data_IF_615453834854
#
_entry.id   IF_615453834854
#
_cell.length_a   1.000
_cell.length_b   1.000
_cell.length_c   1.000
_cell.angle_alpha   90.00
_cell.angle_beta   90.00
_cell.angle_gamma   90.00
#
_symmetry.space_group_name_H-M   'P 1'
#
loop_
_entity.id
_entity.type
_entity.pdbx_description
1 polymer ?
#
# COMPACT_ATOMS: atom_id res chain seq x y z
N UNK A 1 -7.65 20.01 32.14
CA UNK A 1 -8.72 20.01 31.51
C UNK A 1 -9.17 18.64 32.09
N UNK A 2 -11.01 18.94 31.59
CA UNK A 2 -12.03 17.57 32.07
C UNK A 2 -11.44 17.07 30.89
N UNK A 3 -11.78 15.68 31.44
CA UNK A 3 -11.51 14.50 30.22
C UNK A 3 -12.90 14.09 29.91
N UNK A 4 -12.73 14.22 28.35
CA UNK A 4 -14.12 13.70 27.46
C UNK A 4 -14.73 12.33 27.98
N UNK A 5 -15.71 12.15 27.99
CA UNK A 5 -16.56 10.68 28.05
C UNK A 5 -17.00 10.89 26.52
N UNK A 6 -17.04 9.51 26.39
CA UNK A 6 -17.70 8.95 25.50
C UNK A 6 -18.73 8.43 25.26
N UNK A 7 -20.05 7.95 24.86
CA UNK A 7 -20.01 6.54 24.53
C UNK A 7 -21.18 6.14 23.58
N UNK A 8 -20.16 4.93 22.82
CA UNK A 8 -20.28 4.33 21.62
C UNK A 8 -20.85 2.92 21.48
N UNK A 9 -21.20 2.40 20.32
CA UNK A 9 -21.45 1.29 20.05
C UNK A 9 -20.37 0.13 19.46
N UNK A 10 -19.51 0.94 19.00
CA UNK A 10 -18.14 0.32 18.63
C UNK A 10 -17.03 1.76 18.85
N UNK A 11 -16.06 0.87 19.29
CA UNK A 11 -14.61 1.78 19.40
C UNK A 11 -13.60 1.09 18.25
N UNK A 12 -13.26 1.82 17.23
CA UNK A 12 -12.10 1.49 15.99
C UNK A 12 -10.96 1.88 16.73
N UNK A 13 -9.95 1.25 16.10
CA UNK A 13 -8.49 1.48 16.65
C UNK A 13 -7.85 1.49 15.32
N UNK A 14 -7.95 2.76 14.41
CA UNK A 14 -7.06 2.66 13.39
C UNK A 14 -7.79 2.93 12.22
N UNK A 15 -7.98 4.03 11.65
CA UNK A 15 -8.44 4.86 10.65
C UNK A 15 -7.69 4.50 9.20
N UNK A 16 -7.11 3.56 9.32
CA UNK A 16 -6.88 2.65 7.52
C UNK A 16 -7.83 1.93 7.04
N UNK A 17 -7.27 1.34 5.51
CA UNK A 17 -8.28 0.28 4.81
C UNK A 17 -9.41 -0.39 6.05
N UNK A 18 -9.05 -0.93 6.59
CA UNK A 18 -9.89 -2.33 7.52
C UNK A 18 -10.90 -1.51 8.56
N UNK A 19 -9.83 -0.56 9.14
CA UNK A 19 -10.81 0.37 10.10
C UNK A 19 -12.06 1.17 9.52
N UNK A 20 -11.77 1.92 8.22
CA UNK A 20 -12.92 2.48 7.29
C UNK A 20 -13.93 1.78 6.71
N UNK A 21 -13.03 0.47 5.85
CA UNK A 21 -14.58 -0.43 5.54
C UNK A 21 -15.26 -1.54 6.58
N UNK A 22 -14.57 -1.82 8.33
CA UNK A 22 -15.59 -1.51 8.70
C UNK A 22 -16.68 -0.95 9.24
N UNK A 23 -16.25 0.54 9.76
CA UNK A 23 -17.13 1.75 10.09
C UNK A 23 -18.48 1.80 8.76
N UNK A 24 -17.49 1.63 7.75
CA UNK A 24 -19.01 2.07 6.30
C UNK A 24 -19.92 0.29 6.65
N UNK A 25 -19.64 -0.67 6.47
CA UNK A 25 -20.25 -1.64 6.66
C UNK A 25 -21.45 -1.42 7.99
N UNK A 26 -20.73 -1.51 9.16
CA UNK A 26 -22.01 -1.18 10.01
C UNK A 26 -22.69 0.51 10.16
N UNK A 27 -22.35 1.52 9.64
CA UNK A 27 -23.02 2.53 9.21
C UNK A 27 -24.30 2.13 7.91
N UNK A 28 -23.93 1.50 7.17
CA UNK A 28 -25.23 0.77 6.00
C UNK A 28 -25.51 -0.21 6.31
N UNK A 29 -25.71 -1.62 7.50
CA UNK A 29 -26.03 -2.04 8.04
C UNK A 29 -27.26 -1.95 9.35
N UNK A 30 -26.97 -1.16 10.06
CA UNK A 30 -27.05 -0.49 11.83
C UNK A 30 -27.17 1.03 11.58
N UNK A 31 -28.41 1.64 11.59
CA UNK A 31 -28.67 3.12 11.32
C UNK A 31 -28.77 3.72 12.79
N UNK A 32 -29.13 2.73 13.82
CA UNK A 32 -28.45 3.04 14.72
C UNK A 32 -27.30 3.27 16.01
N UNK A 33 -26.39 2.55 14.75
CA UNK A 33 -24.99 2.36 15.58
C UNK A 33 -23.97 3.37 15.68
N UNK A 34 -23.58 4.38 16.94
CA UNK A 34 -22.89 4.92 16.97
C UNK A 34 -21.22 4.14 16.72
N UNK A 35 -20.13 5.08 16.39
CA UNK A 35 -18.81 5.16 16.55
C UNK A 35 -18.10 5.98 16.64
N UNK A 36 -17.06 5.19 17.25
CA UNK A 36 -15.91 6.48 17.80
C UNK A 36 -14.58 5.86 17.34
N UNK A 37 -14.16 6.32 16.37
CA UNK A 37 -12.41 5.61 15.62
C UNK A 37 -11.51 6.92 16.03
N UNK A 38 -10.30 5.83 16.37
CA UNK A 38 -9.02 6.51 16.71
C UNK A 38 -8.04 6.19 16.18
N UNK A 39 -7.05 7.67 15.52
CA UNK A 39 -5.69 7.14 14.36
C UNK A 39 -4.90 7.93 15.15
N UNK A 40 -3.48 7.61 14.87
CA UNK A 40 -2.45 8.30 15.45
C UNK A 40 -1.89 9.40 14.38
N UNK A 41 -2.45 9.15 13.08
CA UNK A 41 -2.60 9.94 12.58
C UNK A 41 -3.32 11.43 12.23
N UNK A 42 -3.46 12.48 11.36
CA UNK A 42 -4.28 13.63 11.27
C UNK A 42 -5.27 13.42 10.58
N UNK A 43 -4.93 12.46 9.56
CA UNK A 43 -6.20 11.82 8.72
C UNK A 43 -5.99 10.66 8.42
N UNK A 44 -7.46 10.18 8.14
CA UNK A 44 -7.79 8.93 7.72
C UNK A 44 -7.08 8.37 6.71
N UNK A 45 -6.68 6.58 6.21
CA UNK A 45 -5.85 6.18 5.42
C UNK A 45 -4.68 5.33 5.98
N UNK A 46 -4.31 5.50 7.29
CA UNK A 46 -3.36 4.34 8.12
C UNK A 46 -2.34 5.04 7.75
N UNK A 47 -1.38 3.68 7.02
CA UNK A 47 -0.07 3.41 6.32
C UNK A 47 0.21 4.29 5.09
N UNK A 48 -0.95 4.82 4.62
CA UNK A 48 -1.24 5.76 3.19
C UNK A 48 0.03 7.20 3.32
N UNK A 49 -0.44 7.73 5.02
CA UNK A 49 0.18 8.90 5.83
C UNK A 49 1.38 9.10 5.24
N UNK A 50 1.87 7.52 5.46
CA UNK A 50 3.38 7.41 5.83
C UNK A 50 4.08 7.34 4.39
N UNK A 51 3.18 7.17 3.33
CA UNK A 51 3.67 6.35 2.02
C UNK A 51 4.37 7.35 1.08
N UNK A 52 5.60 7.05 0.27
CA UNK A 52 6.24 7.91 -0.64
C UNK A 52 5.02 8.45 -1.33
N UNK A 53 5.54 9.86 -1.85
CA UNK A 53 4.39 10.74 -2.94
C UNK A 53 4.29 10.33 -4.03
N UNK A 54 5.00 9.26 -4.22
CA UNK A 54 4.91 9.13 -6.07
C UNK A 54 4.11 7.69 -5.62
N UNK A 55 4.16 6.98 -4.55
CA UNK A 55 3.23 5.52 -4.66
C UNK A 55 1.85 5.69 -5.49
N UNK A 56 2.05 4.33 -6.33
CA UNK A 56 0.67 4.41 -7.06
C UNK A 56 0.01 3.08 -6.25
N UNK A 57 -0.76 2.29 -6.15
CA UNK A 57 -1.56 1.22 -5.93
C UNK A 57 -0.68 -0.02 -7.09
N UNK A 58 -0.54 -1.28 -6.55
CA UNK A 58 0.24 -1.97 -7.68
C UNK A 58 -1.07 -2.98 -8.04
N UNK A 59 -2.57 -2.56 -7.57
CA UNK A 59 -3.36 -3.74 -8.41
C UNK A 59 -4.23 -2.82 -9.01
N UNK A 60 -5.11 -3.08 -9.71
CA UNK A 60 -6.38 -2.47 -10.33
C UNK A 60 -6.93 -1.17 -8.92
N UNK A 61 -7.66 -0.19 -8.80
CA UNK A 61 -8.30 0.64 -7.93
C UNK A 61 -9.09 -0.17 -7.51
N UNK A 62 -9.82 -0.75 -8.36
CA UNK A 62 -11.28 -1.23 -8.31
C UNK A 62 -11.52 -2.15 -6.93
N UNK A 63 -10.16 -2.90 -6.61
CA UNK A 63 -10.17 -3.71 -5.97
C UNK A 63 -9.63 -3.52 -4.07
N UNK A 64 -9.69 -1.89 -4.03
CA UNK A 64 -9.71 -1.21 -3.35
C UNK A 64 -11.18 -0.34 -3.02
N UNK A 65 -10.94 0.01 -1.20
CA UNK A 65 -12.27 1.15 -1.55
C UNK A 65 -13.32 0.66 -0.58
N UNK A 66 -14.29 1.00 -0.49
CA UNK A 66 -15.32 1.29 0.69
C UNK A 66 -17.03 0.55 -0.34
N UNK A 67 -17.25 -0.01 0.30
CA UNK A 67 -18.76 -0.70 -0.45
C UNK A 67 -19.53 0.18 -1.34
N UNK A 68 -19.59 0.99 0.10
CA UNK A 68 -19.99 2.63 -0.59
C UNK A 68 -19.97 3.24 -1.42
N UNK A 69 -18.53 3.23 -1.92
CA UNK A 69 -18.16 4.23 -2.48
C UNK A 69 -17.16 3.64 -3.51
N UNK A 70 -16.85 3.22 -4.61
CA UNK A 70 -15.25 3.15 -5.66
C UNK A 70 -14.48 3.95 -5.36
N UNK A 71 -13.27 3.25 -5.66
CA UNK A 71 -11.77 3.88 -5.43
C UNK A 71 -11.37 4.05 -7.31
N UNK A 72 -11.29 5.05 -7.59
CA UNK A 72 -10.79 5.34 -8.68
C UNK A 72 -11.72 4.90 -10.35
N UNK A 73 -11.58 5.05 -11.07
CA UNK A 73 -12.33 4.89 -12.24
C UNK A 73 -12.54 3.98 -13.13
N UNK A 74 -11.52 2.53 -12.18
CA UNK A 74 -11.48 1.18 -12.69
C UNK A 74 -10.88 1.43 -14.24
N UNK A 75 -10.59 0.02 -14.65
CA UNK A 75 -9.50 -0.65 -15.90
C UNK A 75 -8.55 -0.77 -14.99
N UNK A 76 -7.12 -0.45 -15.95
CA UNK A 76 -5.49 -0.81 -15.45
C UNK A 76 -5.35 0.38 -14.58
N UNK A 77 -5.61 1.15 -14.44
CA UNK A 77 -5.52 2.60 -13.56
C UNK A 77 -5.00 2.24 -12.12
N UNK A 78 -3.92 2.63 -12.14
CA UNK A 78 -3.72 2.66 -10.79
C UNK A 78 -3.62 3.86 -9.90
N UNK A 79 -4.73 3.91 -8.53
CA UNK A 79 -5.15 4.93 -7.55
C UNK A 79 -3.72 5.42 -7.15
N UNK A 80 -3.18 7.30 -7.34
CA UNK A 80 -1.98 7.45 -6.74
C UNK A 80 -2.02 7.52 -4.88
N UNK A 81 -1.23 7.98 -4.53
CA UNK A 81 -1.20 8.15 -3.08
C UNK A 81 -2.11 9.42 -2.95
N UNK A 82 -2.19 10.73 -3.35
CA UNK A 82 -2.67 11.49 -3.41
C UNK A 82 -4.79 11.33 -3.32
N UNK A 83 -4.75 10.22 -4.33
CA UNK A 83 -5.99 9.87 -4.75
C UNK A 83 -6.99 9.21 -3.64
N UNK A 84 -5.67 8.06 -3.18
CA UNK A 84 -6.25 7.35 -1.92
C UNK A 84 -6.36 8.22 -0.32
N UNK A 85 -5.86 8.95 -0.31
CA UNK A 85 -5.74 9.67 1.07
C UNK A 85 -6.80 10.81 1.47
N UNK A 86 -6.95 11.52 -0.18
CA UNK A 86 -8.39 12.20 -0.62
C UNK A 86 -9.73 11.31 -0.78
N UNK A 87 -9.70 10.11 -0.77
CA UNK A 87 -10.76 9.14 -0.71
C UNK A 87 -11.05 8.68 0.44
N UNK A 88 -9.66 8.77 1.35
CA UNK A 88 -10.63 8.40 2.84
C UNK A 88 -11.07 9.42 3.71
N UNK A 89 -10.56 10.65 3.28
CA UNK A 89 -10.53 11.70 3.95
C UNK A 89 -12.31 11.79 3.35
N UNK A 90 -12.60 11.99 2.29
CA UNK A 90 -13.76 12.11 1.94
C UNK A 90 -14.82 11.36 2.54
N UNK A 91 -14.09 10.01 2.67
CA UNK A 91 -15.17 8.77 3.18
C UNK A 91 -15.88 9.21 5.04
N UNK A 92 -14.42 9.70 5.26
CA UNK A 92 -14.97 10.05 6.78
C UNK A 92 -15.63 11.33 7.02
N UNK A 93 -15.74 12.18 5.84
CA UNK A 93 -16.23 13.29 6.07
C UNK A 93 -17.22 12.66 5.82
N UNK A 94 -17.82 12.25 5.13
CA UNK A 94 -19.38 11.52 4.96
C UNK A 94 -20.04 10.90 5.99
N UNK A 95 -18.73 9.95 6.66
CA UNK A 95 -19.29 9.38 8.06
C UNK A 95 -19.71 10.17 8.94
N UNK A 96 -18.71 11.22 9.73
CA UNK A 96 -18.92 12.84 10.00
C UNK A 96 -20.51 13.12 10.09
N UNK A 97 -20.63 13.55 9.11
CA UNK A 97 -21.88 13.71 8.08
C UNK A 97 -23.31 12.94 8.65
N UNK A 98 -23.22 11.83 9.28
CA UNK A 98 -24.26 11.12 9.49
C UNK A 98 -24.73 11.40 11.15
N UNK A 99 -23.58 12.17 11.87
CA UNK A 99 -23.49 12.54 13.33
C UNK A 99 -23.46 11.27 14.32
N UNK A 100 -23.32 10.17 13.55
CA UNK A 100 -22.88 8.67 14.13
C UNK A 100 -21.59 8.36 14.45
N UNK A 101 -21.05 9.19 13.63
CA UNK A 101 -19.22 8.83 13.38
C UNK A 101 -18.58 10.03 14.62
N UNK A 102 -17.57 9.87 15.31
CA UNK A 102 -16.47 10.77 15.73
C UNK A 102 -15.53 9.87 16.28
N UNK A 103 -14.78 10.98 15.07
CA UNK A 103 -13.29 10.75 14.68
C UNK A 103 -12.23 11.64 15.80
N UNK A 104 -11.21 10.59 16.01
CA UNK A 104 -10.23 11.25 17.21
C UNK A 104 -8.95 11.07 16.27
N UNK A 105 -8.61 12.23 15.45
CA UNK A 105 -7.25 11.64 14.71
C UNK A 105 -6.02 12.11 15.96
N UNK A 106 -4.51 12.04 15.57
CA UNK A 106 -3.59 12.27 16.39
C UNK A 106 -3.74 11.53 17.85
N UNK A 107 -4.72 10.19 17.95
CA UNK A 107 -4.97 9.97 19.13
C UNK A 107 -4.24 8.53 18.99
N UNK A 108 -4.23 8.01 20.27
CA UNK A 108 -3.58 6.38 20.77
C UNK A 108 -4.13 6.09 21.92
N UNK A 109 -4.58 4.47 21.59
CA UNK A 109 -5.83 3.92 22.63
C UNK A 109 -4.46 3.39 23.72
N UNK A 110 -4.65 3.75 24.56
CA UNK A 110 -3.77 3.23 25.85
C UNK A 110 -4.05 1.82 26.89
N UNK A 111 -5.57 1.60 26.43
CA UNK A 111 -5.83 0.40 27.42
C UNK A 111 -7.47 0.75 27.90
N UNK A 112 -8.18 -0.17 28.35
CA UNK A 112 -9.62 0.57 29.23
C UNK A 112 -9.99 1.59 28.45
N UNK A 113 -10.55 1.78 27.71
CA UNK A 113 -11.42 2.78 26.31
C UNK A 113 -10.41 4.40 26.96
N UNK A 114 -9.16 4.23 27.47
CA UNK A 114 -8.18 5.50 27.31
C UNK A 114 -7.58 6.28 26.58
N UNK A 115 -8.07 7.05 25.79
CA UNK A 115 -7.52 7.64 24.51
C UNK A 115 -7.02 9.23 25.06
N UNK A 116 -5.38 8.77 24.40
CA UNK A 116 -4.66 10.02 24.95
C UNK A 116 -4.38 10.91 23.04
N UNK A 117 -4.06 12.26 23.49
CA UNK A 117 -3.70 12.33 22.52
C UNK A 117 -1.83 12.72 22.00
N UNK A 118 -1.58 12.14 20.61
CA UNK A 118 -0.50 12.23 20.26
C UNK A 118 0.62 13.70 20.30
N UNK A 119 -0.12 14.87 20.28
CA UNK A 119 -0.09 16.19 20.21
C UNK A 119 0.43 17.03 21.63
N UNK A 120 -0.87 16.93 22.28
CA UNK A 120 -0.96 17.03 23.90
C UNK A 120 -1.50 15.72 24.57
N UNK A 121 -0.25 15.37 25.23
CA UNK A 121 -0.48 14.46 26.30
C UNK A 121 -1.43 14.35 27.53
N UNK A 122 -1.94 15.89 27.92
CA UNK A 122 -2.80 16.48 28.89
C UNK A 122 -4.49 15.93 28.07
N UNK A 123 -4.58 16.12 27.36
CA UNK A 123 -5.42 15.81 26.48
C UNK A 123 -6.37 14.69 26.26
N UNK A 124 -7.08 14.36 26.87
CA UNK A 124 -7.34 12.62 27.58
C UNK A 124 -9.34 12.31 27.41
N UNK A 125 -9.42 11.43 26.46
CA UNK A 125 -10.96 10.75 26.29
C UNK A 125 -10.94 9.16 26.70
N UNK A 126 -12.52 8.97 27.40
CA UNK A 126 -12.51 7.90 28.35
C UNK A 126 -13.52 7.68 27.07
N UNK A 127 -13.48 6.31 26.65
CA UNK A 127 -14.51 5.90 25.30
C UNK A 127 -14.85 5.09 25.81
N UNK A 128 -16.18 4.36 26.10
CA UNK A 128 -16.80 3.44 26.83
C UNK A 128 -17.79 2.87 25.62
N UNK A 129 -17.41 1.45 24.78
CA UNK A 129 -17.34 0.94 23.92
C UNK A 129 -18.78 -0.24 24.62
N UNK A 130 -20.15 -0.08 23.99
CA UNK A 130 -20.95 -0.88 24.29
C UNK A 130 -21.36 -2.45 23.81
N UNK A 131 -20.34 -2.45 22.43
CA UNK A 131 -20.44 -3.83 21.50
C UNK A 131 -19.40 -4.32 21.80
N UNK A 132 -18.34 -3.86 21.01
CA UNK A 132 -17.25 -4.08 19.91
C UNK A 132 -16.13 -2.91 20.19
N UNK A 133 -14.96 -3.41 20.97
CA UNK A 133 -13.65 -2.23 20.82
C UNK A 133 -13.31 -3.35 19.23
N UNK A 134 -12.85 -2.54 18.10
CA UNK A 134 -12.32 -3.25 16.81
C UNK A 134 -11.20 -2.96 17.11
N UNK A 135 -9.59 -3.78 16.85
CA UNK A 135 -8.17 -3.24 16.86
C UNK A 135 -7.89 -3.65 15.17
N UNK A 136 -7.85 -2.71 13.92
CA UNK A 136 -7.98 -2.56 12.61
C UNK A 136 -6.42 -2.65 12.48
N UNK A 137 -5.60 -2.34 13.45
CA UNK A 137 -3.95 -2.04 13.20
C UNK A 137 -3.13 -3.23 13.26
N UNK A 138 -4.05 -4.59 12.99
CA UNK A 138 -3.13 -5.95 12.97
C UNK A 138 -1.87 -5.67 12.11
N UNK A 139 -1.85 -5.38 10.91
CA UNK A 139 -0.87 -4.79 10.12
C UNK A 139 -0.12 -4.25 10.15
N UNK A 140 1.18 -4.37 10.96
CA UNK A 140 2.34 -3.21 11.20
C UNK A 140 2.89 -3.46 10.47
N UNK A 141 2.91 -2.46 9.57
CA UNK A 141 3.25 -1.97 8.55
C UNK A 141 4.80 -1.08 8.88
N UNK A 142 5.95 -1.62 8.30
CA UNK A 142 6.80 -0.73 8.43
C UNK A 142 7.34 -0.53 6.93
N UNK A 143 8.43 0.49 6.86
CA UNK A 143 8.42 1.44 5.77
C UNK A 143 10.13 1.92 5.96
N UNK A 144 10.62 1.70 4.64
CA UNK A 144 11.79 2.19 4.89
C UNK A 144 12.40 3.90 5.22
N UNK A 145 11.39 4.45 5.65
CA UNK A 145 11.04 5.88 5.73
C UNK A 145 10.94 5.85 7.57
N UNK A 146 10.89 5.06 8.13
CA UNK A 146 10.52 4.43 9.31
C UNK A 146 11.70 3.89 9.71
N UNK A 147 12.41 3.16 9.61
CA UNK A 147 13.57 1.90 9.69
C UNK A 147 14.64 2.10 9.48
N UNK A 148 15.82 2.60 10.17
CA UNK A 148 17.07 2.41 9.40
C UNK A 148 17.50 1.39 8.36
N UNK A 149 18.35 1.38 7.53
CA UNK A 149 19.03 0.58 6.86
C UNK A 149 19.64 -0.67 7.44
N UNK A 150 19.55 -1.99 7.57
CA UNK A 150 20.13 -3.38 7.64
C UNK A 150 21.52 -3.59 6.93
N UNK A 151 22.43 -2.22 5.93
CA UNK A 151 23.94 -2.50 5.97
C UNK A 151 24.13 -1.07 6.13
N UNK A 152 25.68 -1.08 6.61
CA UNK A 152 26.46 -0.02 6.97
C UNK A 152 26.53 0.66 5.11
N UNK A 153 26.61 2.21 5.50
CA UNK A 153 26.75 3.23 4.62
C UNK A 153 28.29 3.99 4.81
N UNK A 154 29.36 4.00 3.72
CA UNK A 154 30.43 4.77 4.03
C UNK A 154 29.87 6.21 4.17
N UNK A 155 31.29 6.72 4.21
CA UNK A 155 31.28 8.35 4.90
C UNK A 155 31.34 9.04 2.86
N UNK A 156 30.61 10.07 3.11
CA UNK A 156 29.89 10.77 1.82
C UNK A 156 28.77 9.89 0.92
N UNK A 157 28.31 8.90 1.29
CA UNK A 157 27.21 8.32 0.44
C UNK A 157 26.18 8.66 0.82
N UNK A 158 25.44 9.38 0.03
CA UNK A 158 23.59 10.02 0.73
C UNK A 158 22.75 8.84 0.09
N UNK A 159 21.94 8.34 1.46
CA UNK A 159 21.07 7.11 1.39
C UNK A 159 19.93 8.20 2.01
N UNK A 160 18.99 7.64 0.86
CA UNK A 160 17.52 8.18 1.37
C UNK A 160 16.33 6.91 0.78
N UNK A 161 15.27 7.24 1.63
CA UNK A 161 14.15 6.35 1.72
C UNK A 161 13.49 7.26 0.44
N UNK A 162 12.39 6.15 -0.36
CA UNK A 162 11.55 6.74 -1.64
C UNK A 162 10.95 8.01 -0.65
N UNK A 163 10.36 8.16 0.61
CA UNK A 163 9.82 9.56 0.60
C UNK A 163 10.51 10.75 0.37
N UNK A 164 11.83 10.64 0.82
CA UNK A 164 12.82 11.97 0.02
C UNK A 164 13.14 11.77 -0.85
N UNK A 165 13.01 10.77 -1.78
CA UNK A 165 13.80 10.71 -3.37
C UNK A 165 13.60 12.43 -4.29
N UNK A 166 11.48 12.79 -3.69
CA UNK A 166 11.07 13.49 -4.36
C UNK A 166 11.62 14.76 -3.63
N UNK A 167 12.70 15.18 -2.87
CA UNK A 167 13.29 16.13 -1.90
C UNK A 167 14.16 16.30 -3.01
N UNK A 168 15.43 15.68 -3.75
CA UNK A 168 16.72 15.87 -4.12
C UNK A 168 16.67 16.95 -4.79
N UNK A 169 17.42 18.12 -4.53
CA UNK A 169 17.44 19.09 -5.27
C UNK A 169 18.49 19.00 -6.11
N UNK A 170 19.42 17.94 -6.34
CA UNK A 170 20.39 17.91 -7.58
C UNK A 170 20.59 16.18 -8.16
N UNK A 171 20.89 16.62 -9.09
CA UNK A 171 21.17 15.68 -10.28
C UNK A 171 22.59 14.44 -9.45
N UNK A 172 22.78 13.78 -9.22
CA UNK A 172 23.56 12.63 -9.31
C UNK A 172 24.19 12.03 -10.08
N UNK A 173 25.40 11.61 -9.85
CA UNK A 173 25.95 10.52 -11.32
C UNK A 173 25.81 9.41 -11.40
N UNK A 174 25.25 9.09 -10.10
CA UNK A 174 24.66 7.31 -9.75
C UNK A 174 23.65 7.64 -9.19
N UNK A 175 22.73 6.33 -9.37
CA UNK A 175 21.68 6.30 -8.34
C UNK A 175 22.14 4.26 -8.55
N UNK A 176 21.90 4.13 -6.78
CA UNK A 176 21.73 2.74 -6.50
C UNK A 176 20.63 2.41 -5.63
N UNK A 177 19.63 1.84 -6.45
CA UNK A 177 18.35 1.29 -6.13
C UNK A 177 18.59 0.24 -5.31
N UNK A 178 18.09 -0.41 -4.06
CA UNK A 178 18.59 -1.18 -3.39
C UNK A 178 16.91 -1.95 -3.50
N UNK A 179 17.08 -3.16 -3.42
CA UNK A 179 15.59 -4.11 -3.70
C UNK A 179 15.13 -3.97 -4.96
N UNK A 180 13.99 -5.47 -4.74
CA UNK A 180 13.41 -5.66 -6.57
C UNK A 180 11.70 -6.05 -5.88
N UNK A 181 11.26 -5.35 -4.93
CA UNK A 181 9.79 -5.02 -4.93
C UNK A 181 9.27 -4.49 -4.75
N UNK A 182 7.82 -4.07 -4.77
CA UNK A 182 7.11 -2.83 -5.60
C UNK A 182 7.97 -1.62 -5.12
N UNK A 183 8.14 -1.18 -4.06
CA UNK A 183 8.89 0.23 -3.72
C UNK A 183 10.41 0.15 -4.57
N UNK A 184 11.42 -0.65 -4.87
CA UNK A 184 12.13 -0.50 -5.34
C UNK A 184 11.75 -0.08 -6.95
N UNK A 185 10.92 -0.54 -7.67
CA UNK A 185 10.38 -0.85 -9.13
C UNK A 185 9.81 0.34 -8.90
N UNK A 186 8.89 1.06 -7.86
CA UNK A 186 8.43 2.62 -8.30
C UNK A 186 9.78 3.59 -8.42
N UNK A 187 10.66 3.49 -7.51
CA UNK A 187 11.63 4.56 -7.13
C UNK A 187 12.43 3.95 -8.76
N UNK A 188 12.62 3.25 -9.30
CA UNK A 188 13.09 2.86 -10.66
C UNK A 188 12.34 3.79 -11.64
N UNK A 189 11.17 3.39 -11.90
CA UNK A 189 10.12 4.34 -12.74
C UNK A 189 10.09 5.91 -12.59
N UNK A 190 9.89 6.41 -11.07
CA UNK A 190 10.16 7.50 -10.70
C UNK A 190 11.14 8.20 -11.17
N UNK A 191 12.51 7.67 -11.04
CA UNK A 191 13.76 7.89 -11.50
C UNK A 191 13.55 8.19 -13.18
N UNK A 192 13.26 7.42 -13.72
CA UNK A 192 12.77 7.35 -15.14
C UNK A 192 12.68 8.36 -16.00
N UNK A 193 11.47 8.70 -14.93
CA UNK A 193 10.15 9.72 -15.69
C UNK A 193 10.95 11.21 -15.24
N UNK A 194 11.46 11.00 -14.50
CA UNK A 194 12.23 12.04 -14.38
C UNK A 194 13.79 12.30 -15.17
N UNK A 195 13.57 11.61 -15.98
CA UNK A 195 14.83 11.66 -17.26
C UNK A 195 16.16 11.41 -16.86
N UNK A 196 16.01 10.61 -15.33
CA UNK A 196 17.99 9.81 -15.15
C UNK A 196 17.80 8.72 -16.23
N UNK A 197 18.70 8.74 -16.86
CA UNK A 197 19.29 7.68 -18.02
C UNK A 197 19.68 6.19 -17.62
N UNK A 198 19.28 5.52 -18.10
CA UNK A 198 19.01 4.07 -17.82
C UNK A 198 20.37 3.69 -16.82
N UNK A 199 21.73 3.95 -18.09
CA UNK A 199 22.71 3.62 -17.49
C UNK A 199 23.71 3.77 -15.78
N UNK A 200 22.77 5.47 -15.67
CA UNK A 200 23.04 5.98 -14.45
C UNK A 200 22.38 5.07 -12.93
N UNK A 201 21.39 4.16 -13.39
CA UNK A 201 20.72 3.05 -12.48
C UNK A 201 21.42 2.39 -12.26
N UNK A 202 21.88 1.68 -10.65
CA UNK A 202 22.59 -0.05 -10.32
C UNK A 202 21.31 -0.41 -9.75
N UNK A 203 20.75 -1.45 -10.19
CA UNK A 203 19.57 -2.15 -9.41
C UNK A 203 20.52 -3.06 -8.32
N UNK A 204 20.07 -3.12 -7.21
CA UNK A 204 20.74 -4.28 -6.69
C UNK A 204 19.22 -5.24 -5.85
N UNK A 205 18.89 -6.37 -6.95
CA UNK A 205 17.98 -7.32 -6.59
C UNK A 205 18.87 -8.52 -6.23
N UNK A 206 18.26 -8.92 -4.17
CA UNK A 206 18.35 -9.82 -4.03
C UNK A 206 17.71 -10.93 -4.18
N UNK A 207 16.64 -10.96 -4.76
CA UNK A 207 15.83 -12.08 -5.91
C UNK A 207 15.29 -11.85 -6.69
N UNK A 208 15.37 -12.55 -7.84
CA UNK A 208 14.23 -12.46 -8.59
C UNK A 208 13.03 -12.86 -8.57
N UNK A 209 12.11 -11.82 -9.11
CA UNK A 209 10.58 -12.39 -8.47
C UNK A 209 9.66 -12.28 -9.81
N UNK A 210 8.64 -12.89 -9.80
CA UNK A 210 7.68 -13.32 -10.92
C UNK A 210 6.76 -12.14 -10.73
N UNK A 211 6.75 -11.63 -11.26
CA UNK A 211 5.55 -10.41 -11.60
C UNK A 211 3.95 -10.77 -12.21
N UNK A 212 2.80 -10.43 -11.69
CA UNK A 212 1.83 -10.28 -12.37
C UNK A 212 1.69 -9.50 -13.58
N UNK A 213 1.02 -10.10 -14.92
CA UNK A 213 0.53 -9.05 -15.38
C UNK A 213 -0.69 -8.08 -15.45
N UNK A 214 -0.54 -7.02 -15.11
CA UNK A 214 -1.72 -6.00 -14.74
C UNK A 214 -3.46 -6.44 -15.42
N UNK A 215 -2.97 -6.45 -16.79
CA UNK A 215 -4.12 -6.90 -17.48
C UNK A 215 -4.91 -7.58 -17.31
N UNK A 216 -4.06 -9.04 -16.71
CA UNK A 216 -4.81 -10.01 -16.12
C UNK A 216 -5.38 -10.10 -15.00
N UNK A 217 -5.10 -8.93 -13.96
CA UNK A 217 -6.13 -8.70 -13.00
C UNK A 217 -6.84 -8.00 -12.99
N UNK A 218 -7.68 -7.68 -13.45
CA UNK A 218 -8.96 -6.95 -13.22
C UNK A 218 -10.55 -7.88 -12.61
N UNK A 219 -10.90 -6.74 -11.99
CA UNK A 219 -12.30 -7.58 -11.46
C UNK A 219 -12.95 -8.38 -12.27
N UNK A 220 -13.71 -8.05 -13.60
CA UNK A 220 -13.69 -8.87 -14.46
C UNK A 220 -13.45 -9.84 -15.24
N UNK A 221 -11.89 -10.11 -14.90
CA UNK A 221 -10.98 -11.25 -15.67
C UNK A 221 -11.11 -12.36 -14.30
N UNK A 222 -11.14 -12.07 -13.59
CA UNK A 222 -11.23 -13.08 -12.36
C UNK A 222 -10.72 -14.54 -12.09
N UNK A 223 -12.10 -14.97 -13.15
CA UNK A 223 -12.32 -16.38 -13.10
C UNK A 223 -11.64 -16.91 -14.53
N UNK A 224 -11.26 -16.52 -15.16
CA UNK A 224 -10.77 -16.19 -16.64
C UNK A 224 -9.32 -16.84 -16.13
N UNK A 225 -8.61 -15.78 -15.47
CA UNK A 225 -7.40 -15.95 -14.35
C UNK A 225 -7.12 -17.28 -14.01
N UNK A 226 -8.33 -17.64 -12.85
CA UNK A 226 -7.99 -18.55 -12.54
C UNK A 226 -8.50 -19.56 -13.18
N UNK A 227 -9.37 -20.16 -14.15
CA UNK A 227 -9.16 -20.90 -15.52
C UNK A 227 -8.12 -21.21 -15.72
N UNK A 228 -7.13 -19.90 -16.51
CA UNK A 228 -5.88 -20.26 -16.94
C UNK A 228 -4.38 -20.61 -15.77
N UNK A 229 -4.90 -20.01 -14.64
CA UNK A 229 -3.85 -21.36 -13.59
C UNK A 229 -3.95 -22.50 -13.41
N UNK A 230 -5.46 -22.54 -13.39
CA UNK A 230 -5.63 -24.37 -13.20
C UNK A 230 -5.22 -25.43 -13.90
N UNK A 231 -5.44 -24.86 -15.64
CA UNK A 231 -4.83 -25.05 -16.91
C UNK A 231 -3.25 -25.42 -17.11
N UNK A 232 -2.63 -24.10 -16.33
CA UNK A 232 -1.18 -23.89 -16.60
C UNK A 232 -0.67 -25.20 -15.45
N UNK A 233 -0.83 -25.58 -14.30
CA UNK A 233 -0.77 -26.27 -13.44
C UNK A 233 -1.15 -28.19 -14.00
N UNK A 234 -2.01 -27.93 -14.44
CA UNK A 234 -2.50 -29.32 -15.06
C UNK A 234 -1.94 -29.96 -16.34
N UNK A 235 -1.33 -28.79 -17.24
CA UNK A 235 -0.24 -28.89 -18.22
C UNK A 235 1.08 -29.20 -18.02
N UNK A 236 1.60 -28.73 -16.51
CA UNK A 236 3.09 -28.63 -16.28
C UNK A 236 3.51 -30.21 -15.85
N UNK A 237 4.58 -30.03 -15.96
CA UNK A 237 5.43 -31.58 -15.41
C UNK A 237 6.29 -31.27 -13.84
N UNK A 238 6.42 -30.12 -13.81
CA UNK A 238 6.81 -29.97 -12.44
C UNK A 238 7.05 -27.98 -12.26
N UNK A 239 7.20 -27.71 -10.77
CA UNK A 239 6.42 -26.54 -10.66
C UNK A 239 7.24 -25.51 -11.59
N UNK A 240 8.43 -25.54 -11.85
CA UNK A 240 9.53 -24.66 -12.54
C UNK A 240 8.79 -24.44 -14.10
N UNK A 241 7.89 -25.63 -14.47
CA UNK A 241 7.07 -25.31 -15.43
C UNK A 241 5.74 -24.80 -15.41
N UNK A 242 4.92 -24.50 -14.34
CA UNK A 242 4.11 -24.12 -14.40
C UNK A 242 4.29 -22.86 -14.42
N UNK A 243 5.08 -22.13 -13.91
CA UNK A 243 5.17 -20.38 -13.47
C UNK A 243 5.80 -20.45 -15.13
N UNK A 244 6.41 -21.20 -16.25
CA UNK A 244 6.94 -21.07 -16.99
C UNK A 244 5.40 -21.17 -18.61
N UNK A 245 4.54 -21.85 -17.85
CA UNK A 245 2.74 -22.13 -18.53
C UNK A 245 2.62 -20.83 -18.21
N UNK A 246 2.67 -19.96 -16.85
CA UNK A 246 1.72 -18.77 -16.50
C UNK A 246 2.63 -17.98 -17.45
N UNK A 247 3.46 -17.73 -17.95
CA UNK A 247 4.25 -16.69 -18.30
C UNK A 247 4.03 -16.99 -20.10
N UNK A 248 3.98 -18.28 -20.55
CA UNK A 248 3.67 -18.27 -21.96
C UNK A 248 2.48 -17.99 -22.46
N UNK A 249 1.32 -18.15 -21.10
CA UNK A 249 -0.18 -17.69 -21.16
C UNK A 249 -0.17 -15.98 -20.97
N UNK A 250 0.80 -15.64 -20.82
CA UNK A 250 0.36 -13.83 -20.47
C UNK A 250 0.34 -13.61 -19.29
N UNK A 251 0.50 -14.81 -18.25
CA UNK A 251 -0.01 -14.11 -16.43
C UNK A 251 0.53 -13.35 -15.62
N UNK A 252 2.50 -14.22 -15.85
CA UNK A 252 3.30 -13.70 -15.47
C UNK A 252 4.09 -13.09 -16.35
N UNK A 253 5.21 -12.44 -15.53
CA UNK A 253 6.74 -11.70 -16.47
C UNK A 253 7.77 -11.77 -15.44
N UNK A 254 8.52 -11.75 -16.24
CA UNK A 254 9.88 -11.37 -15.50
C UNK A 254 10.32 -10.76 -16.23
N UNK A 255 11.42 -9.88 -15.49
CA UNK A 255 12.27 -8.78 -15.71
C UNK A 255 13.29 -9.77 -16.79
N UNK A 256 14.64 -10.18 -16.34
CA UNK A 256 15.23 -10.80 -16.49
C UNK A 256 14.61 -12.31 -17.68
N UNK A 257 14.92 -12.20 -18.91
CA UNK A 257 13.97 -13.66 -19.22
C UNK A 257 15.07 -14.67 -19.32
N UNK A 258 16.27 -14.03 -19.01
CA UNK A 258 17.46 -15.26 -18.95
C UNK A 258 17.69 -16.13 -17.64
N UNK A 259 17.06 -15.44 -16.70
CA UNK A 259 16.70 -16.31 -15.46
C UNK A 259 15.42 -16.74 -14.88
N UNK A 260 15.03 -17.38 -14.19
CA UNK A 260 14.50 -18.59 -13.92
C UNK A 260 14.00 -17.56 -12.33
N UNK A 261 13.34 -16.90 -12.38
CA UNK A 261 12.70 -16.49 -10.71
C UNK A 261 12.70 -17.57 -9.51
N UNK A 262 13.38 -16.70 -8.09
CA UNK A 262 13.15 -17.95 -7.40
C UNK A 262 12.12 -17.50 -6.16
N UNK A 263 11.61 -16.17 -6.34
CA UNK A 263 10.62 -15.70 -5.71
C UNK A 263 9.40 -15.45 -6.63
N UNK A 264 8.16 -15.77 -6.12
CA UNK A 264 6.98 -15.22 -6.42
C UNK A 264 6.46 -14.20 -5.12
N UNK A 265 5.95 -13.22 -5.89
CA UNK A 265 5.31 -11.75 -4.96
C UNK A 265 4.18 -11.11 -5.79
N UNK A 266 3.36 -10.56 -5.21
CA UNK A 266 1.78 -10.06 -5.86
C UNK A 266 2.32 -8.54 -6.12
N UNK A 267 3.31 -8.56 -6.63
CA UNK A 267 3.50 -7.45 -7.28
C UNK A 267 3.31 -7.25 -9.02
N UNK A 268 2.32 -6.50 -9.10
CA UNK A 268 2.26 -6.07 -10.73
C UNK A 268 2.76 -5.42 -11.60
N UNK A 269 2.94 -5.30 -12.98
CA UNK A 269 3.65 -4.63 -13.76
C UNK A 269 2.24 -4.54 -14.97
N UNK A 270 3.01 -3.22 -15.88
CA UNK A 270 1.93 -3.12 -16.90
C UNK A 270 3.32 -3.38 -18.21
N UNK A 271 2.95 -3.62 -18.87
CA UNK A 271 3.89 -3.69 -20.09
C UNK A 271 4.94 -2.69 -20.51
N UNK A 272 4.50 -1.14 -20.10
CA UNK A 272 5.05 -0.14 -20.33
C UNK A 272 6.37 0.01 -19.23
N UNK A 273 5.65 -0.50 -18.13
CA UNK A 273 6.84 0.10 -16.42
C UNK A 273 7.46 -1.36 -16.53
N UNK A 274 6.97 -3.19 -17.07
CA UNK A 274 8.59 -3.99 -17.84
C UNK A 274 9.60 -3.57 -18.64
N UNK A 275 8.65 -2.44 -19.51
CA UNK A 275 9.80 -2.69 -20.54
C UNK A 275 10.99 -1.07 -20.33
N UNK A 276 10.49 -0.06 -19.27
CA UNK A 276 11.03 0.57 -18.79
C UNK A 276 12.17 -0.36 -17.75
N UNK A 277 11.69 -1.30 -16.81
CA UNK A 277 12.47 -1.67 -15.98
C UNK A 277 13.57 -2.46 -16.26
N UNK A 278 12.94 -2.96 -18.07
CA UNK A 278 14.11 -4.42 -18.73
C UNK A 278 15.58 -3.12 -19.39
N UNK A 279 15.07 -1.95 -19.09
CA UNK A 279 16.34 -0.89 -19.56
C UNK A 279 17.21 -0.50 -18.69
N UNK A 280 17.16 -1.19 -17.95
CA UNK A 280 18.64 -1.49 -16.75
C UNK A 280 19.32 -2.25 -16.61
N UNK A 281 20.50 -2.13 -17.34
CA UNK A 281 21.55 -3.01 -17.77
C UNK A 281 22.69 -3.54 -16.57
N UNK A 282 22.27 -2.59 -15.45
CA UNK A 282 23.62 -2.53 -14.58
C UNK A 282 22.79 -3.17 -13.39
N UNK A 283 22.27 -4.41 -12.88
CA UNK A 283 22.06 -5.62 -12.12
C UNK A 283 23.04 -6.08 -11.52
N UNK A 284 22.91 -5.93 -10.01
CA UNK A 284 23.52 -6.82 -9.30
C UNK A 284 22.71 -7.87 -8.66
N UNK A 285 23.01 -8.98 -8.28
CA UNK A 285 22.42 -9.90 -7.94
C UNK A 285 22.78 -10.48 -6.77
#
# INVERSE_FOLDING_TARGET
MPTERLDTDYLILGAGAMGMAFADVILAEDASARIVIVDRHANPGGHWNDAYPFVRLHQPAAFYGLNSTRLGQGGEDLASHAEIVDYYRTAMDRFRATDRVRFLPMSEHEGDGRIVSTVDRDRVSTVTAHRRVVDARYMKVEVPSVCPPRYTVDAGVTVVPPNDLVRLERSWQRYVVIGAGKTGIDSILFLLDRGVSPDRIQWIVSNDAWLFNRATIQPGCALGMIATMVHSIADATNIDDVFLQLERRGILWRIDTHRLPSKWRCATVDERELTSLRRIADVVR
#
